data_IF_642120607789
#
_entry.id   IF_642120607789
#
_cell.length_a   1.000
_cell.length_b   1.000
_cell.length_c   1.000
_cell.angle_alpha   90.00
_cell.angle_beta   90.00
_cell.angle_gamma   90.00
#
_symmetry.space_group_name_H-M   'P 1'
#
loop_
_entity.id
_entity.type
_entity.pdbx_description
1 polymer ?
#
# COMPACT_ATOMS: atom_id res chain seq x y z
N UNK A 1 6.03 25.18 -22.28
CA UNK A 1 6.44 24.44 -21.85
C UNK A 1 5.49 23.10 -21.23
N UNK A 2 5.20 22.54 -22.06
CA UNK A 2 4.15 21.41 -22.06
C UNK A 2 4.88 19.62 -21.58
N UNK A 3 5.79 19.81 -21.19
CA UNK A 3 6.50 18.15 -21.02
C UNK A 3 6.78 17.92 -19.59
N UNK A 4 6.67 19.11 -18.29
CA UNK A 4 6.26 19.39 -16.75
C UNK A 4 5.07 18.13 -16.73
N UNK A 5 3.57 18.64 -17.13
CA UNK A 5 2.92 18.30 -16.71
C UNK A 5 2.37 16.83 -16.92
N UNK A 6 2.86 16.15 -18.07
CA UNK A 6 2.56 14.57 -18.53
C UNK A 6 3.58 13.87 -17.67
N UNK A 7 4.48 14.42 -17.19
CA UNK A 7 5.42 13.41 -16.52
C UNK A 7 4.92 13.19 -14.55
N UNK A 8 3.99 14.40 -14.59
CA UNK A 8 3.59 14.59 -12.97
C UNK A 8 1.97 13.64 -13.28
N UNK A 9 0.87 13.26 -14.13
CA UNK A 9 0.34 12.96 -14.31
C UNK A 9 0.12 11.42 -14.54
N UNK A 10 1.18 11.10 -14.98
CA UNK A 10 2.31 9.45 -15.25
C UNK A 10 2.61 9.12 -13.75
N UNK A 11 2.89 9.74 -13.02
CA UNK A 11 3.87 9.35 -11.45
C UNK A 11 2.19 9.61 -10.79
N UNK A 12 1.32 10.28 -10.70
CA UNK A 12 0.13 10.05 -10.17
C UNK A 12 -0.74 8.71 -10.12
N UNK A 13 -0.99 8.53 -11.87
CA UNK A 13 -1.32 7.42 -12.15
C UNK A 13 -0.86 6.07 -11.42
N UNK A 14 0.65 5.90 -11.66
CA UNK A 14 1.35 4.94 -11.14
C UNK A 14 1.89 4.60 -9.65
N UNK A 15 1.43 6.12 -8.45
CA UNK A 15 0.84 5.89 -7.65
C UNK A 15 -0.14 5.05 -6.86
N UNK A 16 -1.70 5.64 -7.88
CA UNK A 16 -2.67 4.97 -7.51
C UNK A 16 -2.93 3.71 -7.84
N UNK A 17 -2.17 3.43 -8.98
CA UNK A 17 -2.28 1.62 -9.47
C UNK A 17 -1.36 0.79 -8.32
N UNK A 18 -0.47 1.18 -7.72
CA UNK A 18 0.32 1.09 -6.67
C UNK A 18 -0.44 0.79 -4.99
N UNK A 19 -0.99 1.98 -5.19
CA UNK A 19 -1.94 1.96 -3.71
C UNK A 19 -3.53 1.08 -3.52
N UNK A 20 -3.89 0.97 -4.64
CA UNK A 20 -5.29 -0.02 -5.02
C UNK A 20 -4.46 -1.33 -4.33
N UNK A 21 -3.64 -2.30 -5.25
CA UNK A 21 -3.27 -3.84 -4.64
C UNK A 21 -2.69 -3.66 -3.55
N UNK A 22 -1.86 -2.85 -2.79
CA UNK A 22 -1.41 -2.85 -1.55
C UNK A 22 -2.47 -2.51 -0.60
N UNK A 23 -3.52 -2.02 -0.60
CA UNK A 23 -4.70 -1.66 0.33
C UNK A 23 -5.94 -3.18 0.22
N UNK A 24 -5.69 -3.50 -1.05
CA UNK A 24 -5.71 -5.44 -0.70
C UNK A 24 -5.03 -6.16 0.44
N UNK A 25 -3.57 -6.13 0.02
CA UNK A 25 -3.06 -6.81 0.68
C UNK A 25 -2.91 -6.42 2.40
N UNK A 26 -2.89 -5.18 2.73
CA UNK A 26 -3.26 -4.70 4.37
C UNK A 26 -4.56 -5.14 4.56
N UNK A 27 -5.76 -4.98 3.68
CA UNK A 27 -6.77 -5.41 4.62
C UNK A 27 -6.96 -7.62 4.62
N UNK A 28 -6.24 -7.59 3.93
CA UNK A 28 -5.95 -9.54 3.44
C UNK A 28 -5.77 -9.92 4.85
N UNK A 29 -4.26 -8.90 5.01
CA UNK A 29 -3.54 -9.19 6.44
C UNK A 29 -4.29 -9.02 7.29
N UNK A 30 -4.58 -8.13 7.71
CA UNK A 30 -5.42 -7.63 8.86
C UNK A 30 -6.91 -8.73 9.33
N UNK A 31 -7.72 -9.11 8.12
CA UNK A 31 -8.60 -9.80 8.17
C UNK A 31 -7.90 -11.30 8.92
N UNK A 32 -6.94 -11.77 8.68
CA UNK A 32 -6.10 -13.04 8.96
C UNK A 32 -5.67 -12.84 9.88
N UNK A 33 -4.87 -11.70 10.58
CA UNK A 33 -4.78 -11.16 11.78
C UNK A 33 -5.84 -11.67 12.91
N UNK A 34 -7.24 -11.25 12.75
CA UNK A 34 -7.96 -11.13 13.36
C UNK A 34 -8.71 -12.62 13.70
N UNK A 35 -8.01 -13.43 12.91
CA UNK A 35 -8.77 -15.00 13.33
C UNK A 35 -9.83 -15.07 12.82
N UNK A 36 -10.49 -14.48 11.85
CA UNK A 36 -11.76 -14.57 11.50
C UNK A 36 -11.88 -15.43 10.40
N UNK A 37 -11.05 -15.98 9.74
CA UNK A 37 -10.45 -16.92 8.86
C UNK A 37 -10.65 -18.24 9.36
N UNK A 38 -10.22 -17.99 10.53
CA UNK A 38 -9.29 -19.46 11.24
C UNK A 38 -8.45 -18.95 12.23
N UNK A 39 -7.47 -19.49 12.74
CA UNK A 39 -6.60 -19.89 13.91
C UNK A 39 -5.15 -19.43 12.85
N UNK A 40 -4.50 -19.04 13.65
CA UNK A 40 -3.20 -18.99 12.78
C UNK A 40 -1.93 -19.48 13.76
N UNK A 41 -1.58 -20.40 13.87
CA UNK A 41 0.20 -20.64 14.73
C UNK A 41 0.88 -19.12 14.59
N UNK A 42 2.03 -19.56 15.82
CA UNK A 42 2.81 -18.54 15.67
C UNK A 42 3.49 -18.12 14.34
N UNK A 43 4.02 -19.16 13.63
CA UNK A 43 4.96 -18.64 12.46
C UNK A 43 4.22 -18.15 11.50
N UNK A 44 2.85 -17.99 11.12
CA UNK A 44 1.72 -17.65 10.44
C UNK A 44 1.60 -15.86 10.97
N UNK A 45 1.24 -15.80 12.52
CA UNK A 45 1.03 -14.95 12.94
C UNK A 45 2.39 -13.74 12.90
N UNK A 46 3.77 -13.89 13.32
CA UNK A 46 4.46 -13.63 12.67
C UNK A 46 5.19 -13.11 11.11
N UNK A 47 4.44 -13.92 10.54
CA UNK A 47 4.54 -13.48 8.94
C UNK A 47 3.86 -12.48 8.40
N UNK A 48 2.48 -12.66 9.19
CA UNK A 48 1.38 -11.49 8.61
C UNK A 48 1.74 -9.89 9.13
N UNK A 49 2.45 -10.03 10.56
CA UNK A 49 3.02 -8.19 11.07
C UNK A 49 3.97 -7.99 10.15
N UNK A 50 4.96 -8.86 9.82
CA UNK A 50 6.19 -8.64 8.68
C UNK A 50 5.14 -7.96 7.24
N UNK A 51 4.13 -8.95 6.55
CA UNK A 51 3.62 -8.20 5.59
C UNK A 51 3.00 -6.98 5.60
N UNK A 52 1.79 -6.77 6.99
CA UNK A 52 1.49 -5.98 7.19
C UNK A 52 2.19 -4.45 7.52
N UNK A 53 3.64 -4.52 8.34
CA UNK A 53 4.61 -3.58 8.57
C UNK A 53 5.31 -3.22 6.85
N UNK A 54 5.43 -4.39 6.24
CA UNK A 54 6.20 -3.82 4.99
C UNK A 54 5.05 -2.63 3.76
N UNK A 55 4.01 -3.15 3.87
CA UNK A 55 2.87 -2.40 3.51
C UNK A 55 2.39 -1.40 3.47
N UNK A 56 2.56 -0.73 4.93
CA UNK A 56 2.31 0.19 5.55
C UNK A 56 3.93 1.22 4.94
N UNK A 57 5.18 0.74 5.36
CA UNK A 57 5.98 1.00 5.01
C UNK A 57 6.45 1.06 3.08
N UNK A 58 6.51 0.39 2.36
CA UNK A 58 5.64 0.84 1.22
C UNK A 58 4.64 2.00 0.81
N UNK A 59 3.53 1.71 1.74
CA UNK A 59 2.87 3.21 1.62
C UNK A 59 3.30 4.24 1.57
N UNK A 60 4.22 4.55 2.82
CA UNK A 60 4.63 5.98 3.18
C UNK A 60 5.34 5.98 2.40
N UNK A 61 6.50 5.07 1.84
CA UNK A 61 7.45 5.09 0.57
C UNK A 61 6.30 6.36 -0.63
N UNK A 62 5.80 5.27 -0.97
CA UNK A 62 4.83 5.88 -1.72
C UNK A 62 4.33 7.63 -2.07
N UNK A 63 3.64 7.51 -0.59
CA UNK A 63 3.02 8.51 -0.11
C UNK A 63 4.53 9.91 -0.36
N UNK A 64 5.33 9.58 0.32
CA UNK A 64 6.56 10.51 0.12
C UNK A 64 7.01 10.95 -1.08
N UNK A 65 7.40 9.56 -2.37
CA UNK A 65 8.20 10.11 -3.27
C UNK A 65 6.99 10.24 -4.38
N UNK A 66 5.78 10.59 -4.18
CA UNK A 66 4.47 10.79 -5.53
C UNK A 66 3.69 11.09 -4.80
N UNK A 67 3.51 12.01 -4.01
CA UNK A 67 2.25 12.94 -3.62
C UNK A 67 1.35 13.54 -4.96
N UNK A 68 0.08 12.81 -4.27
CA UNK A 68 -1.04 12.70 -5.01
C UNK A 68 -1.13 14.32 -4.60
N UNK A 69 -1.35 15.39 -6.09
CA UNK A 69 -1.00 16.76 -6.24
C UNK A 69 -2.65 17.07 -4.96
N UNK A 70 -2.55 17.57 -3.79
CA UNK A 70 -3.83 18.07 -2.84
C UNK A 70 -4.58 18.92 -4.30
N UNK A 71 -5.78 18.44 -3.91
CA UNK A 71 -6.83 18.76 -4.60
C UNK A 71 -7.43 20.35 -3.62
N UNK A 72 -6.65 21.25 -4.06
CA UNK A 72 -6.80 22.50 -3.79
C UNK A 72 -7.61 23.03 -5.00
#
# INVERSE_FOLDING_TARGET
MPDRQKNNDSLSSISHDLKSPLTGIRMMSHLLLEKNVGPLNERQEKMLISIKNDSERLLQAIDKHFPSESKD
#
